data_IF_082554493996
#
_entry.id   IF_082554493996
#
_cell.length_a   1.000
_cell.length_b   1.000
_cell.length_c   1.000
_cell.angle_alpha   90.00
_cell.angle_beta   90.00
_cell.angle_gamma   90.00
#
_symmetry.space_group_name_H-M   'P 1'
#
loop_
_entity.id
_entity.type
_entity.pdbx_description
1 polymer ?
#
# COMPACT_ATOMS: atom_id res chain seq x y z
N UNK A 1 -11.61 -3.03 4.24
CA UNK A 1 -10.05 -2.61 3.40
C UNK A 1 -10.06 -2.56 2.67
N UNK A 2 -8.77 -1.55 2.68
CA UNK A 2 -8.02 -0.73 1.08
C UNK A 2 -7.34 -2.22 1.06
N UNK A 3 -7.51 -2.23 -0.52
CA UNK A 3 -6.83 -3.22 -1.60
C UNK A 3 -5.95 -2.28 -2.49
N UNK A 4 -4.74 -2.49 -2.39
CA UNK A 4 -3.32 -1.33 -2.61
C UNK A 4 -2.95 -2.04 -4.42
N UNK A 5 -3.32 -3.48 -4.49
CA UNK A 5 -2.81 -3.83 -5.37
C UNK A 5 -0.93 -4.83 -5.74
N UNK A 6 -0.59 -4.22 -4.25
CA UNK A 6 0.87 -5.42 -3.76
C UNK A 6 0.34 -6.68 -2.96
N UNK A 7 0.22 -7.33 -3.85
CA UNK A 7 0.21 -8.74 -2.58
C UNK A 7 0.77 -9.20 -1.52
N UNK A 8 1.75 -8.90 -1.16
CA UNK A 8 2.81 -8.64 0.50
C UNK A 8 1.92 -7.69 1.12
N UNK A 9 1.28 -6.40 0.32
CA UNK A 9 0.43 -5.43 1.52
C UNK A 9 -0.88 -6.08 1.56
N UNK A 10 -1.80 -6.66 0.54
CA UNK A 10 -2.65 -6.84 0.89
C UNK A 10 -2.98 -8.22 1.17
N UNK A 11 -2.52 -9.27 1.30
CA UNK A 11 -2.24 -10.22 2.26
C UNK A 11 -1.66 -10.28 3.73
N UNK A 12 -0.43 -10.11 3.87
CA UNK A 12 0.63 -10.17 5.01
C UNK A 12 0.23 -8.97 5.35
N UNK A 13 -0.39 -7.93 5.67
CA UNK A 13 -0.47 -6.48 6.01
C UNK A 13 -1.32 -5.42 5.80
N UNK A 14 -2.64 -6.50 5.34
CA UNK A 14 -3.74 -5.84 4.59
C UNK A 14 -3.93 -4.57 5.87
N UNK A 15 -3.87 -3.33 4.97
CA UNK A 15 -4.68 -1.95 5.41
C UNK A 15 -6.34 -1.98 5.43
N UNK A 16 -6.19 -1.22 7.04
CA UNK A 16 -7.87 -0.77 7.33
C UNK A 16 -8.24 0.37 7.01
N UNK A 17 -9.10 0.71 6.46
CA UNK A 17 -9.75 2.36 6.17
C UNK A 17 -9.06 3.09 7.48
N UNK A 18 -8.82 4.22 7.17
CA UNK A 18 -8.31 4.99 8.52
C UNK A 18 -7.32 4.85 9.05
N UNK A 19 -6.31 3.80 8.95
CA UNK A 19 -5.03 3.78 9.61
C UNK A 19 -4.22 4.42 8.85
N UNK A 20 -3.10 4.73 9.98
CA UNK A 20 -2.03 5.31 9.40
C UNK A 20 -0.87 4.08 9.31
N UNK A 21 -0.45 3.96 8.81
CA UNK A 21 0.32 3.17 7.97
C UNK A 21 1.73 3.77 7.78
N UNK A 22 2.80 3.68 8.17
CA UNK A 22 4.66 3.71 7.55
C UNK A 22 4.90 3.16 6.48
N UNK A 23 5.84 3.87 5.02
CA UNK A 23 6.57 2.99 4.44
C UNK A 23 7.69 3.21 4.61
N UNK A 24 8.50 2.16 5.22
CA UNK A 24 10.05 2.47 5.79
C UNK A 24 10.56 1.93 4.35
N UNK A 25 11.69 2.37 4.46
CA UNK A 25 13.12 2.43 3.00
C UNK A 25 14.19 3.14 3.62
N UNK A 26 15.19 2.69 2.55
CA UNK A 26 16.49 2.91 2.39
C UNK A 26 16.88 3.81 1.02
N UNK A 27 17.79 5.25 1.71
CA UNK A 27 18.27 5.69 0.60
C UNK A 27 18.44 4.92 -0.57
N UNK A 28 18.45 5.55 -2.20
CA UNK A 28 18.68 4.67 -3.47
C UNK A 28 17.75 3.60 -4.02
N UNK A 29 16.45 3.37 -2.74
CA UNK A 29 15.38 2.40 -3.31
C UNK A 29 13.87 2.59 -3.82
N UNK A 30 13.44 2.25 -4.48
CA UNK A 30 12.13 2.84 -4.72
C UNK A 30 11.19 3.35 -4.11
N UNK A 31 10.88 3.45 -2.97
CA UNK A 31 9.94 4.24 -2.07
C UNK A 31 8.65 5.21 -2.50
N UNK A 32 9.34 6.21 -3.63
CA UNK A 32 9.04 7.21 -4.31
C UNK A 32 7.50 6.03 -5.07
N UNK A 33 8.48 5.47 -6.17
CA UNK A 33 7.44 4.46 -6.98
C UNK A 33 6.41 4.10 -6.46
N UNK A 34 6.83 3.22 -5.43
CA UNK A 34 5.50 2.00 -4.72
C UNK A 34 4.67 3.01 -4.34
N UNK A 35 5.06 4.47 -3.58
CA UNK A 35 3.86 4.99 -3.27
C UNK A 35 2.94 5.47 -3.86
N UNK A 36 3.58 6.12 -4.96
CA UNK A 36 3.09 6.43 -6.53
C UNK A 36 2.04 5.38 -6.63
N UNK A 37 2.77 3.59 -6.81
CA UNK A 37 1.54 3.24 -7.33
C UNK A 37 0.65 2.96 -6.81
N UNK A 38 0.69 2.78 -4.90
CA UNK A 38 -0.27 2.35 -3.66
C UNK A 38 -1.25 3.73 -4.57
N UNK A 39 -1.00 5.38 -4.43
CA UNK A 39 -2.25 6.15 -4.64
C UNK A 39 -2.65 6.07 -5.80
N UNK A 40 -2.17 5.40 -6.83
CA UNK A 40 -3.04 4.81 -8.16
C UNK A 40 -3.73 3.63 -8.04
N UNK A 41 -3.58 2.99 -7.72
CA UNK A 41 -4.30 1.43 -7.39
C UNK A 41 -5.33 1.23 -6.30
N UNK A 42 -5.06 1.95 -5.43
CA UNK A 42 -5.58 2.18 -4.01
C UNK A 42 -6.98 2.16 -3.98
N UNK A 43 -7.94 1.05 -3.89
CA UNK A 43 -9.65 0.95 -3.94
C UNK A 43 -9.92 0.62 -2.64
N UNK A 44 -11.29 0.47 -2.33
CA UNK A 44 -12.29 -0.22 -1.60
C UNK A 44 -12.41 -2.29 -2.32
N UNK A 45 -11.77 -2.49 -1.31
CA UNK A 45 -12.39 -4.05 -1.33
C UNK A 45 -13.70 -3.92 -1.70
N UNK A 46 -14.42 -4.27 -2.96
CA UNK A 46 -15.63 -4.74 -3.06
C UNK A 46 -16.13 -6.03 -2.90
N UNK A 47 -17.38 -6.15 -2.37
CA UNK A 47 -17.95 -7.12 -1.83
C UNK A 47 -18.30 -7.94 -2.82
#
# INVERSE_FOLDING_TARGET
MIQTGISTIDVMNSIARGQKIPLFSAAGLPHNEIAAQICRQAGLVKR
#
